data_IF_961797665806
#
_entry.id   IF_961797665806
#
_cell.length_a   1.000
_cell.length_b   1.000
_cell.length_c   1.000
_cell.angle_alpha   90.00
_cell.angle_beta   90.00
_cell.angle_gamma   90.00
#
_symmetry.space_group_name_H-M   'P 1'
#
loop_
_entity.id
_entity.type
_entity.pdbx_description
1 polymer ?
#
# COMPACT_ATOMS: atom_id res chain seq x y z
N UNK A 1 0.98 -9.60 3.53
CA UNK A 1 1.32 -8.99 2.38
C UNK A 1 2.23 -9.58 0.98
N UNK A 2 2.48 -9.12 0.26
CA UNK A 2 2.60 -9.72 -0.93
C UNK A 2 3.61 -8.59 -2.17
N UNK A 3 4.72 -9.50 -2.42
CA UNK A 3 5.74 -8.68 -3.28
C UNK A 3 5.18 -9.13 -4.82
N UNK A 4 5.22 -7.54 -5.59
CA UNK A 4 4.79 -7.44 -6.88
C UNK A 4 5.59 -8.29 -7.86
N UNK A 5 6.33 -9.21 -7.93
CA UNK A 5 6.79 -9.85 -9.19
C UNK A 5 6.48 -10.22 -10.00
N UNK A 6 4.89 -10.48 -9.82
CA UNK A 6 3.72 -10.19 -11.12
C UNK A 6 2.61 -10.06 -10.63
N UNK A 7 1.62 -10.32 -11.40
CA UNK A 7 0.17 -9.32 -11.25
C UNK A 7 -0.42 -9.63 -9.71
N UNK A 8 -1.17 -8.61 -9.60
CA UNK A 8 -1.66 -8.78 -7.50
C UNK A 8 -3.12 -8.55 -8.45
N UNK A 9 -3.90 -9.60 -7.41
CA UNK A 9 -5.23 -8.92 -7.25
C UNK A 9 -5.94 -8.45 -6.14
N UNK A 10 -6.38 -7.40 -6.01
CA UNK A 10 -6.79 -6.40 -4.96
C UNK A 10 -8.41 -6.28 -4.75
N UNK A 11 -8.68 -6.18 -3.75
CA UNK A 11 -9.69 -5.41 -3.15
C UNK A 11 -9.77 -4.06 -2.36
N UNK A 12 -10.78 -3.33 -2.28
CA UNK A 12 -10.52 -2.08 -1.76
C UNK A 12 -11.46 -1.14 -1.86
N UNK A 13 -11.27 0.06 -1.43
CA UNK A 13 -11.79 1.13 -1.75
C UNK A 13 -11.28 2.55 -2.21
N UNK A 14 -12.17 2.61 -3.59
CA UNK A 14 -11.81 3.62 -4.68
C UNK A 14 -11.81 4.84 -4.00
N UNK A 15 -11.80 6.23 -4.21
CA UNK A 15 -12.04 7.65 -4.00
C UNK A 15 -11.83 8.24 -5.21
N UNK A 16 -12.76 8.96 -6.07
CA UNK A 16 -12.27 9.88 -7.59
C UNK A 16 -11.95 10.96 -6.57
N UNK A 17 -11.18 11.84 -7.18
CA UNK A 17 -10.99 13.30 -7.08
C UNK A 17 -11.72 13.96 -8.10
N UNK A 18 -12.33 15.09 -7.16
CA UNK A 18 -13.26 16.09 -7.55
C UNK A 18 -12.16 16.95 -8.63
N UNK A 19 -12.81 17.85 -9.45
CA UNK A 19 -12.05 18.52 -10.36
C UNK A 19 -11.56 19.85 -9.59
N UNK A 20 -12.56 20.06 -8.47
CA UNK A 20 -11.37 21.03 -6.99
C UNK A 20 -10.39 20.46 -6.59
N UNK A 21 -9.98 18.89 -6.52
CA UNK A 21 -8.82 18.58 -5.84
C UNK A 21 -8.16 18.40 -6.95
N UNK A 22 -7.75 18.33 -8.50
CA UNK A 22 -7.75 18.26 -9.69
C UNK A 22 -7.59 17.33 -10.31
N UNK A 23 -8.66 16.15 -9.73
CA UNK A 23 -9.26 15.23 -10.73
C UNK A 23 -10.59 15.16 -11.99
N UNK A 24 -11.30 14.80 -12.36
CA UNK A 24 -11.75 14.70 -13.78
C UNK A 24 -12.74 15.85 -13.70
N UNK A 25 -12.91 16.46 -14.80
CA UNK A 25 -13.94 17.35 -14.71
C UNK A 25 -15.43 16.83 -15.35
N UNK A 26 -15.50 15.39 -16.24
CA UNK A 26 -16.51 14.65 -16.18
C UNK A 26 -17.11 14.10 -15.06
N UNK A 27 -16.47 14.22 -13.97
CA UNK A 27 -16.79 13.77 -12.75
C UNK A 27 -16.32 12.05 -12.57
N UNK A 28 -16.71 11.24 -11.46
CA UNK A 28 -15.82 9.92 -11.47
C UNK A 28 -16.08 8.68 -12.80
N UNK A 29 -15.35 7.79 -12.91
CA UNK A 29 -15.88 7.10 -14.33
C UNK A 29 -16.78 6.78 -14.01
N UNK A 30 -17.61 6.11 -15.49
CA UNK A 30 -18.95 5.56 -15.32
C UNK A 30 -18.46 4.56 -16.82
N UNK A 31 -17.57 3.24 -16.44
CA UNK A 31 -17.11 2.40 -16.89
C UNK A 31 -18.79 1.30 -17.54
N UNK A 32 -19.21 1.07 -18.67
CA UNK A 32 -19.61 -0.03 -19.17
C UNK A 32 -19.55 -1.35 -18.26
N UNK A 33 -20.79 -1.91 -17.98
CA UNK A 33 -20.71 -2.85 -17.47
C UNK A 33 -19.99 -4.17 -17.56
N UNK A 34 -19.31 -4.32 -19.44
CA UNK A 34 -18.78 -5.01 -19.80
C UNK A 34 -17.25 -5.06 -20.02
N UNK A 35 -16.72 -3.44 -19.65
CA UNK A 35 -15.40 -2.97 -19.53
C UNK A 35 -15.27 -2.51 -17.81
N UNK A 36 -13.78 -3.11 -17.75
CA UNK A 36 -12.98 -2.73 -16.84
C UNK A 36 -12.28 -1.68 -17.28
N UNK A 37 -12.53 -0.25 -16.09
CA UNK A 37 -11.67 0.93 -16.21
C UNK A 37 -10.10 0.79 -16.00
N UNK A 38 -9.63 0.69 -17.26
CA UNK A 38 -7.91 1.25 -17.22
C UNK A 38 -7.30 1.54 -16.95
N UNK A 39 -6.43 2.42 -16.36
CA UNK A 39 -5.45 3.48 -16.24
C UNK A 39 -4.17 2.81 -15.55
N UNK A 40 -3.17 4.12 -15.14
CA UNK A 40 -1.45 4.23 -15.21
C UNK A 40 -2.04 4.15 -13.32
N UNK A 41 -0.78 3.27 -12.71
CA UNK A 41 -0.77 4.10 -11.13
C UNK A 41 0.16 4.20 -10.73
N UNK A 42 0.75 4.46 -9.48
CA UNK A 42 1.89 4.46 -9.09
C UNK A 42 1.50 4.42 -7.06
N UNK A 43 2.83 3.88 -6.79
CA UNK A 43 2.61 3.05 -5.47
C UNK A 43 3.51 4.04 -4.45
N UNK A 44 3.05 4.76 -3.47
CA UNK A 44 3.77 5.65 -2.11
C UNK A 44 4.98 4.92 -1.73
N UNK A 45 5.95 5.56 -1.62
CA UNK A 45 6.55 6.74 -2.19
C UNK A 45 6.77 7.06 -3.13
N UNK A 46 6.85 6.16 -4.27
CA UNK A 46 6.95 6.16 -5.78
C UNK A 46 6.48 7.30 -6.41
N UNK A 47 6.60 7.93 -7.20
CA UNK A 47 6.07 9.18 -8.78
C UNK A 47 5.81 8.78 -9.53
N UNK A 48 4.59 9.42 -10.37
CA UNK A 48 4.52 9.14 -11.85
C UNK A 48 5.48 8.88 -12.37
N UNK A 49 6.64 9.66 -11.96
CA UNK A 49 8.11 9.80 -13.31
C UNK A 49 8.86 8.70 -13.00
N UNK A 50 9.06 7.74 -11.77
CA UNK A 50 10.21 6.73 -11.53
C UNK A 50 9.20 5.64 -11.68
N UNK A 51 8.09 5.16 -10.69
CA UNK A 51 7.80 3.76 -11.21
C UNK A 51 5.98 3.82 -11.40
N UNK A 52 5.44 3.28 -12.56
CA UNK A 52 4.22 3.16 -13.53
C UNK A 52 3.75 1.60 -12.90
N UNK A 53 2.98 1.39 -12.56
CA UNK A 53 1.95 -0.15 -12.45
C UNK A 53 0.73 0.29 -13.42
N UNK A 54 -0.09 -0.79 -14.08
CA UNK A 54 -1.16 -0.71 -14.67
C UNK A 54 -2.15 -1.39 -13.69
N UNK A 55 -3.43 -0.65 -13.82
CA UNK A 55 -4.09 -0.87 -13.10
C UNK A 55 -5.48 -1.10 -13.83
N UNK A 56 -6.49 -1.78 -13.73
CA UNK A 56 -7.73 -2.67 -14.00
C UNK A 56 -8.29 -2.55 -12.74
N UNK A 57 -9.60 -1.67 -12.67
CA UNK A 57 -10.73 -1.66 -11.93
C UNK A 57 -11.95 -2.04 -12.37
N UNK A 58 -12.38 -2.93 -11.51
CA UNK A 58 -14.01 -3.03 -11.77
C UNK A 58 -14.51 -2.80 -10.52
N UNK A 59 -16.26 -3.61 -10.73
CA UNK A 59 -17.01 -3.35 -9.66
C UNK A 59 -17.38 -2.53 -8.53
N UNK A 60 -16.85 -1.21 -9.15
CA UNK A 60 -17.37 0.06 -8.34
C UNK A 60 -18.62 0.28 -8.62
N UNK A 61 -19.08 1.32 -8.26
CA UNK A 61 -20.59 1.47 -8.69
C UNK A 61 -19.86 2.90 -9.47
N UNK A 62 -20.65 2.95 -10.61
CA UNK A 62 -20.76 3.81 -11.63
C UNK A 62 -21.25 5.53 -11.16
N UNK A 63 -20.53 6.37 -11.03
CA UNK A 63 -20.63 7.63 -10.82
C UNK A 63 -20.51 8.13 -9.76
N UNK A 64 -20.11 6.92 -8.78
CA UNK A 64 -20.22 7.73 -7.22
C UNK A 64 -18.42 7.69 -6.85
N UNK A 65 -18.32 8.75 -6.45
CA UNK A 65 -17.04 9.76 -5.40
C UNK A 65 -16.56 8.64 -4.85
N UNK A 66 -16.59 7.66 -4.83
CA UNK A 66 -16.19 6.60 -3.78
C UNK A 66 -17.08 5.35 -3.65
N UNK A 67 -16.58 4.30 -3.88
CA UNK A 67 -17.30 2.86 -3.15
C UNK A 67 -16.09 1.77 -2.98
N UNK A 68 -16.86 0.65 -2.99
CA UNK A 68 -15.81 -0.57 -2.79
C UNK A 68 -15.45 -0.67 -4.44
N UNK A 69 -14.01 -1.45 -4.68
CA UNK A 69 -13.58 -1.97 -6.19
C UNK A 69 -13.00 -3.11 -5.59
N UNK A 70 -12.83 -3.58 -7.18
CA UNK A 70 -11.67 -5.05 -6.95
C UNK A 70 -10.76 -4.17 -8.27
N UNK A 71 -9.65 -5.08 -8.46
CA UNK A 71 -8.84 -4.36 -9.60
C UNK A 71 -7.65 -5.53 -9.58
N UNK A 72 -6.66 -5.37 -10.66
CA UNK A 72 -5.96 -6.38 -10.96
C UNK A 72 -4.40 -5.17 -11.17
N UNK A 73 -3.22 -5.45 -10.17
CA UNK A 73 -2.21 -4.94 -10.43
C UNK A 73 -1.74 -5.24 -11.28
N UNK A 74 -0.93 -4.44 -12.66
CA UNK A 74 0.04 -5.21 -13.81
C UNK A 74 1.85 -4.45 -13.08
N UNK A 75 2.81 -4.83 -13.32
CA UNK A 75 4.12 -4.47 -12.78
C UNK A 75 4.54 -4.17 -13.92
N UNK A 76 4.87 -2.93 -14.50
CA UNK A 76 5.98 -1.82 -15.16
C UNK A 76 7.09 -2.74 -15.75
N UNK A 77 7.87 -2.63 -16.77
CA UNK A 77 8.54 -3.19 -17.16
C UNK A 77 10.17 -2.67 -16.52
N UNK A 78 10.53 -3.81 -16.18
CA UNK A 78 11.86 -3.39 -15.66
C UNK A 78 11.36 -3.32 -13.53
N UNK A 79 10.01 -2.62 -13.20
CA UNK A 79 9.77 -2.43 -12.49
C UNK A 79 9.50 -3.83 -11.59
N UNK A 80 9.78 -4.37 -10.82
CA UNK A 80 9.42 -5.88 -10.18
C UNK A 80 9.99 -5.81 -8.83
N UNK A 81 9.16 -6.11 -7.30
CA UNK A 81 9.69 -6.09 -6.25
C UNK A 81 9.32 -5.12 -5.61
N UNK A 82 8.00 -4.31 -6.03
CA UNK A 82 7.01 -3.22 -5.07
C UNK A 82 6.31 -4.47 -3.89
N UNK A 83 6.31 -3.65 -2.82
CA UNK A 83 5.33 -4.54 -1.98
C UNK A 83 4.57 -3.60 -1.69
N UNK A 84 2.93 -4.75 -1.85
CA UNK A 84 1.79 -4.60 -1.61
C UNK A 84 1.23 -5.07 -0.59
N UNK A 85 0.84 -4.07 0.72
CA UNK A 85 -0.05 -5.22 1.51
C UNK A 85 -1.47 -3.77 1.86
N UNK A 86 -2.33 -4.30 2.85
CA UNK A 86 -3.66 -4.17 3.16
C UNK A 86 -2.89 -2.85 4.14
N UNK A 87 -4.23 -1.69 3.79
CA UNK A 87 -3.92 -0.52 4.28
C UNK A 87 -2.83 0.42 2.92
N UNK A 88 -1.97 0.28 2.06
CA UNK A 88 -1.52 0.82 1.11
C UNK A 88 -2.61 1.64 0.53
N UNK A 89 -2.03 2.57 -0.10
CA UNK A 89 -2.60 3.59 -1.47
C UNK A 89 -2.21 3.51 -2.38
N UNK A 90 -2.90 3.03 -3.64
CA UNK A 90 -2.32 3.37 -4.89
C UNK A 90 -3.07 4.49 -5.42
N UNK A 91 -2.15 5.20 -5.99
CA UNK A 91 -2.70 6.43 -6.62
C UNK A 91 -3.02 6.22 -8.33
N UNK A 92 -4.27 6.16 -8.78
CA UNK A 92 -4.73 5.58 -9.99
C UNK A 92 -4.56 7.33 -11.09
N UNK A 93 -4.18 7.44 -12.04
CA UNK A 93 -3.56 8.62 -12.73
C UNK A 93 -4.34 8.14 -13.94
N UNK A 94 -3.81 9.19 -15.07
CA UNK A 94 -4.71 9.88 -16.32
C UNK A 94 -3.85 10.44 -17.02
N UNK A 95 -2.46 9.52 -17.50
CA UNK A 95 -1.29 10.65 -17.65
C UNK A 95 -0.36 10.80 -16.64
N UNK A 96 0.40 12.34 -16.26
CA UNK A 96 0.72 11.95 -15.01
C UNK A 96 0.05 13.18 -14.02
N UNK A 97 -1.35 12.87 -14.70
CA UNK A 97 -2.62 14.01 -13.20
C UNK A 97 -3.27 12.52 -12.51
N UNK A 98 -2.90 12.93 -11.18
CA UNK A 98 -3.58 12.06 -10.11
C UNK A 98 -5.46 11.97 -10.29
N UNK A 99 -5.94 11.30 -10.62
CA UNK A 99 -7.39 11.06 -10.74
C UNK A 99 -8.39 10.20 -9.57
N UNK A 100 -7.49 9.46 -8.62
CA UNK A 100 -8.27 8.79 -8.05
C UNK A 100 -7.02 8.34 -7.13
N UNK A 101 -8.25 7.69 -5.69
CA UNK A 101 -7.31 6.98 -4.69
C UNK A 101 -8.01 5.50 -4.55
N UNK A 102 -6.93 4.49 -4.69
CA UNK A 102 -7.68 3.33 -4.19
C UNK A 102 -6.87 2.55 -2.80
N UNK A 103 -7.66 2.65 -2.05
CA UNK A 103 -7.02 1.97 -0.40
C UNK A 103 -7.27 0.32 -0.68
N UNK A 104 -6.31 -0.15 -0.11
CA UNK A 104 -5.82 -1.67 -0.58
C UNK A 104 -6.43 -2.59 0.76
N UNK A 105 -7.57 -3.43 0.87
CA UNK A 105 -7.94 -3.93 1.95
C UNK A 105 -7.66 -5.90 1.74
N UNK A 106 -7.59 -6.09 0.63
CA UNK A 106 -7.29 -7.62 0.78
C UNK A 106 -6.01 -7.49 -0.84
N UNK A 107 -5.16 -8.31 -0.33
CA UNK A 107 -4.22 -8.22 -1.39
C UNK A 107 -3.82 -10.33 -2.47
N UNK A 108 -3.83 -10.62 -3.33
CA UNK A 108 -3.59 -11.87 -3.53
C UNK A 108 -2.53 -12.01 -4.81
N UNK A 109 -1.58 -12.53 -4.55
CA UNK A 109 -0.99 -13.16 -5.85
C UNK A 109 -1.62 -13.71 -7.21
N UNK A 110 -1.45 -13.51 -8.40
CA UNK A 110 -1.99 -13.69 -9.43
C UNK A 110 -0.79 -15.03 -9.98
N UNK A 111 -1.46 -15.99 -10.32
CA UNK A 111 -0.39 -16.78 -11.66
C UNK A 111 -0.30 -16.34 -13.34
N UNK A 112 0.68 -16.70 -13.65
CA UNK A 112 0.65 -16.47 -15.04
C UNK A 112 -0.43 -16.57 -16.17
N UNK A 113 -1.25 -17.47 -15.84
CA UNK A 113 -2.57 -17.69 -16.13
C UNK A 113 -4.06 -16.47 -15.72
N UNK A 114 -3.64 -15.86 -14.57
CA UNK A 114 -4.63 -14.92 -13.67
C UNK A 114 -5.52 -15.55 -12.82
N UNK A 115 -4.72 -16.56 -12.29
CA UNK A 115 -5.96 -17.36 -11.11
C UNK A 115 -5.10 -17.14 -9.95
N UNK A 116 -5.40 -16.76 -9.12
CA UNK A 116 -5.35 -16.53 -7.78
C UNK A 116 -3.95 -17.66 -7.07
N UNK A 117 -3.37 -17.30 -6.75
CA UNK A 117 -2.16 -18.12 -6.18
C UNK A 117 -2.97 -17.89 -4.90
N UNK A 118 -2.87 -19.47 -4.18
CA UNK A 118 -3.54 -20.08 -2.76
C UNK A 118 -2.48 -18.98 -2.07
N UNK A 119 -2.62 -18.32 -1.42
CA UNK A 119 -1.40 -17.98 0.01
C UNK A 119 -1.08 -18.98 0.55
N UNK A 120 0.32 -19.53 0.31
CA UNK A 120 0.91 -20.30 1.58
C UNK A 120 0.37 -19.83 3.08
N UNK A 121 -0.62 -20.86 3.53
CA UNK A 121 -0.85 -21.17 4.82
C UNK A 121 0.44 -21.05 5.50
N UNK A 122 -0.13 -19.89 6.26
CA UNK A 122 1.24 -19.85 7.33
C UNK A 122 1.13 -20.91 8.16
N UNK A 123 1.84 -21.87 7.90
CA UNK A 123 2.00 -22.96 8.80
C UNK A 123 2.25 -22.08 9.95
N UNK A 124 1.84 -22.53 10.91
CA UNK A 124 2.02 -22.32 12.30
C UNK A 124 3.50 -22.94 12.25
N UNK A 125 4.40 -22.47 13.36
CA UNK A 125 5.38 -23.41 13.38
C UNK A 125 4.94 -24.42 14.33
N UNK A 126 4.35 -25.81 14.53
CA UNK A 126 4.22 -26.38 15.23
C UNK A 126 5.00 -26.38 16.12
N UNK A 127 4.98 -25.76 17.60
CA UNK A 127 6.22 -26.16 18.63
C UNK A 127 6.52 -27.29 19.01
N UNK A 128 6.92 -28.03 18.48
CA UNK A 128 6.85 -29.42 18.26
C UNK A 128 8.52 -29.47 18.92
N UNK A 129 8.83 -29.11 20.21
CA UNK A 129 9.89 -28.83 21.40
C UNK A 129 10.03 -28.29 22.50
N UNK A 130 8.72 -28.54 23.27
CA UNK A 130 8.95 -28.63 24.67
C UNK A 130 9.77 -29.34 25.67
N UNK A 131 11.20 -29.44 25.27
CA UNK A 131 11.88 -29.51 26.13
C UNK A 131 12.32 -28.61 27.03
N UNK A 132 11.72 -29.32 28.58
CA UNK A 132 11.68 -28.82 29.82
C UNK A 132 12.97 -27.76 29.66
N UNK A 133 12.78 -26.52 29.96
CA UNK A 133 13.38 -25.37 30.23
C UNK A 133 13.73 -25.83 31.80
N UNK A 134 15.34 -25.68 31.71
CA UNK A 134 15.99 -25.44 33.07
C UNK A 134 15.67 -24.20 33.64
N UNK A 135 15.34 -23.65 34.87
CA UNK A 135 15.41 -22.42 35.24
C UNK A 135 16.66 -21.17 35.00
N UNK A 136 16.41 -20.42 33.91
CA UNK A 136 17.07 -19.03 33.42
C UNK A 136 17.62 -18.03 34.72
N UNK A 137 18.81 -18.25 35.30
CA UNK A 137 19.19 -17.41 36.51
C UNK A 137 18.62 -15.57 35.82
N UNK A 138 18.18 -15.00 37.31
CA UNK A 138 17.34 -14.62 36.97
C UNK A 138 18.73 -13.23 36.78
N UNK A 139 18.33 -12.65 35.43
CA UNK A 139 18.79 -10.82 35.28
C UNK A 139 18.90 -9.83 35.97
N UNK A 140 20.06 -8.96 36.54
CA UNK A 140 19.40 -8.05 37.43
C UNK A 140 18.64 -6.91 36.57
N UNK A 141 17.70 -6.16 37.40
CA UNK A 141 16.15 -5.40 36.53
C UNK A 141 17.10 -4.47 35.64
N UNK A 142 16.61 -4.10 34.50
CA UNK A 142 16.51 -3.33 33.40
C UNK A 142 16.96 -2.02 34.04
N UNK A 143 18.32 -1.26 33.83
CA UNK A 143 18.11 0.33 33.91
C UNK A 143 17.71 0.82 32.71
N UNK A 144 16.55 1.64 32.76
CA UNK A 144 15.99 2.93 31.63
C UNK A 144 17.30 3.86 32.10
N UNK A 145 17.78 4.22 30.74
CA UNK A 145 18.43 5.29 30.47
C UNK A 145 18.17 6.89 30.70
N UNK A 146 17.64 7.19 31.75
CA UNK A 146 17.00 8.55 30.93
C UNK A 146 18.02 9.73 30.67
N UNK A 147 18.13 9.52 29.19
CA UNK A 147 18.76 10.35 28.15
C UNK A 147 17.58 11.78 27.80
N UNK A 148 17.07 12.47 28.82
CA UNK A 148 16.41 13.49 28.56
C UNK A 148 17.24 14.55 29.22
N UNK A 149 18.34 15.55 28.68
CA UNK A 149 18.89 16.59 28.96
C UNK A 149 20.01 16.90 27.89
N UNK A 150 19.45 18.46 26.99
CA UNK A 150 20.32 19.01 26.65
C UNK A 150 19.24 19.99 25.33
N UNK A 151 18.09 20.47 26.09
CA UNK A 151 18.12 21.54 25.48
C UNK A 151 17.62 22.97 26.60
N UNK A 152 18.38 23.70 26.46
CA UNK A 152 18.42 25.15 27.61
C UNK A 152 20.05 25.30 27.79
N UNK A 153 20.71 26.93 27.63
CA UNK A 153 20.11 27.74 26.76
C UNK A 153 21.90 28.37 27.78
N UNK A 154 22.28 29.45 26.69
CA UNK A 154 22.68 30.91 26.56
C UNK A 154 23.39 31.69 25.80
N UNK A 155 22.38 32.64 25.62
CA UNK A 155 22.94 33.75 25.07
C UNK A 155 23.75 34.46 26.19
N UNK A 156 24.48 35.18 25.33
CA UNK A 156 25.45 36.57 26.36
C UNK A 156 25.03 37.79 25.84
N UNK A 157 24.46 38.83 26.96
CA UNK A 157 24.52 40.17 26.63
C UNK A 157 26.15 40.40 27.34
N UNK A 158 27.18 41.38 26.87
CA UNK A 158 26.71 42.53 26.38
C UNK A 158 28.21 43.44 26.43
N UNK A 159 28.68 43.92 25.36
CA UNK A 159 29.06 45.28 25.63
C UNK A 159 30.36 45.42 26.22
N UNK A 160 31.50 46.66 25.59
CA UNK A 160 32.17 47.51 26.49
C UNK A 160 32.05 48.73 25.22
#
# INVERSE_FOLDING_TARGET
MVMMTGSLSVRGSVVWLTPQQGGRVSGPPEPDYDYDYTATAYLPPRTVEDEQVGIALRRFAPGAWRSAAEGILVPGHGYRAQQVVPGCLVVVTEGVRPVGFLTIEEVSALAPDGTPVPEPRRTDPAITGLTRLEPVPADPPYRHSTAASRWTTQEPAAIP
#
